data_IF_396808133594
#
_entry.id   IF_396808133594
#
_cell.length_a   1.000
_cell.length_b   1.000
_cell.length_c   1.000
_cell.angle_alpha   90.00
_cell.angle_beta   90.00
_cell.angle_gamma   90.00
#
_symmetry.space_group_name_H-M   'P 1'
#
loop_
_entity.id
_entity.type
_entity.pdbx_description
1 polymer ?
#
# COMPACT_ATOMS: atom_id res chain seq x y z
N UNK A 1 12.43 12.85 10.50
CA UNK A 1 11.52 12.53 8.89
C UNK A 1 11.83 10.78 8.83
N UNK A 2 12.66 10.62 8.93
CA UNK A 2 12.66 8.90 8.35
C UNK A 2 11.68 7.76 9.90
N UNK A 3 12.01 8.62 10.86
CA UNK A 3 11.14 7.56 11.99
C UNK A 3 8.98 8.40 11.65
N UNK A 4 8.67 9.56 11.41
CA UNK A 4 7.57 9.60 10.73
C UNK A 4 7.04 8.60 9.46
N UNK A 5 8.04 8.81 8.92
CA UNK A 5 7.93 7.82 7.37
C UNK A 5 7.47 6.12 7.78
N UNK A 6 8.25 5.87 8.96
CA UNK A 6 8.33 4.19 9.55
C UNK A 6 6.81 4.57 9.99
N UNK A 7 6.74 4.88 10.56
CA UNK A 7 5.05 5.21 11.74
C UNK A 7 3.92 5.35 10.68
N UNK A 8 4.53 5.91 9.18
CA UNK A 8 3.19 5.53 8.51
C UNK A 8 3.23 4.83 7.27
N UNK A 9 4.28 3.75 7.71
CA UNK A 9 4.20 2.63 6.72
C UNK A 9 3.30 1.70 6.83
N UNK A 10 2.40 1.65 8.30
CA UNK A 10 1.34 1.08 8.59
C UNK A 10 -0.10 0.94 7.73
N UNK A 11 0.15 2.47 7.53
CA UNK A 11 -0.96 2.88 7.48
C UNK A 11 -2.01 2.21 5.96
N UNK A 12 -1.50 1.84 4.38
CA UNK A 12 -1.67 1.33 3.82
C UNK A 12 -2.38 -0.06 4.05
N UNK A 13 -2.12 -0.85 5.05
CA UNK A 13 -2.56 -1.90 5.83
C UNK A 13 -3.86 -1.53 6.21
N UNK A 14 -3.80 -0.49 7.03
CA UNK A 14 -5.22 0.26 8.23
C UNK A 14 -6.26 0.14 7.35
N UNK A 15 -5.90 1.08 5.94
CA UNK A 15 -6.78 1.60 4.93
C UNK A 15 -7.22 0.43 3.89
N UNK A 16 -5.97 -0.77 3.95
CA UNK A 16 -7.34 -1.94 3.51
C UNK A 16 -7.92 -2.77 4.26
N UNK A 17 -7.78 -3.21 5.22
CA UNK A 17 -8.42 -3.75 6.51
C UNK A 17 -9.89 -2.78 6.51
N UNK A 18 -9.65 -1.60 6.67
CA UNK A 18 -11.52 -1.09 7.20
C UNK A 18 -11.86 -0.63 5.55
N UNK A 19 -11.03 -0.50 4.41
CA UNK A 19 -11.55 -0.69 3.38
C UNK A 19 -12.45 -2.86 2.83
N UNK A 20 -11.47 -3.27 3.54
CA UNK A 20 -12.02 -4.70 2.93
C UNK A 20 -13.39 -4.87 4.38
N UNK A 21 -13.36 -4.74 5.19
CA UNK A 21 -14.34 -4.84 5.92
C UNK A 21 -16.06 -3.86 5.63
N UNK A 22 -15.37 -2.67 5.24
CA UNK A 22 -16.71 -1.88 4.41
C UNK A 22 -17.13 -2.40 3.09
N UNK A 23 -15.84 -3.23 2.28
CA UNK A 23 -16.98 -3.72 1.47
C UNK A 23 -17.71 -5.39 1.38
N UNK A 24 -17.13 -5.78 2.14
CA UNK A 24 -17.83 -6.83 2.84
C UNK A 24 -19.32 -6.23 3.54
N UNK A 25 -19.94 -5.01 3.80
CA UNK A 25 -21.03 -5.19 4.16
C UNK A 25 -22.17 -5.24 2.99
N UNK A 26 -21.60 -5.51 1.77
CA UNK A 26 -22.01 -5.35 0.87
C UNK A 26 -22.53 -6.67 -0.14
N UNK A 27 -23.70 -7.24 -0.31
CA UNK A 27 -23.39 -7.81 -1.44
C UNK A 27 -23.52 -7.77 -2.98
N UNK A 28 -23.86 -8.94 -3.52
CA UNK A 28 -24.09 -8.85 -5.08
C UNK A 28 -23.66 -7.41 -5.88
N UNK A 29 -24.22 -6.55 -6.39
CA UNK A 29 -24.13 -5.60 -7.25
C UNK A 29 -23.69 -4.62 -6.12
N UNK A 30 -23.64 -4.16 -4.99
CA UNK A 30 -23.42 -3.36 -4.08
C UNK A 30 -21.92 -3.55 -3.85
N UNK A 31 -21.49 -4.98 -3.91
CA UNK A 31 -20.23 -4.99 -3.20
C UNK A 31 -19.04 -4.80 -4.51
N UNK A 32 -19.51 -4.72 -5.82
CA UNK A 32 -18.70 -4.50 -6.86
C UNK A 32 -18.53 -3.28 -6.90
N UNK A 33 -19.71 -2.24 -6.66
CA UNK A 33 -19.96 -0.97 -6.47
C UNK A 33 -18.47 -0.50 -5.39
N UNK A 34 -18.57 -1.31 -4.48
CA UNK A 34 -17.80 -0.90 -3.04
C UNK A 34 -16.37 -1.04 -3.36
N UNK A 35 -16.05 -2.14 -4.54
CA UNK A 35 -14.18 -2.44 -4.83
C UNK A 35 -13.41 -1.69 -5.05
N UNK A 36 -13.81 -0.73 -6.01
CA UNK A 36 -13.03 0.10 -6.20
C UNK A 36 -11.96 1.46 -5.07
N UNK A 37 -12.37 1.47 -3.47
CA UNK A 37 -12.34 1.56 -2.67
C UNK A 37 -10.77 1.09 -2.14
N UNK A 38 -10.90 -0.51 -2.49
CA UNK A 38 -9.52 -1.20 -2.44
C UNK A 38 -8.33 -0.78 -2.90
N UNK A 39 -8.62 0.06 -4.20
CA UNK A 39 -7.69 0.86 -4.76
C UNK A 39 -6.82 2.20 -3.86
N UNK A 40 -7.40 2.57 -2.87
CA UNK A 40 -7.17 3.64 -1.99
C UNK A 40 -5.77 3.13 -1.18
N UNK A 41 -5.39 1.72 -0.73
CA UNK A 41 -4.44 1.29 0.23
C UNK A 41 -3.14 0.99 -1.19
N UNK A 42 -3.24 0.82 -2.08
CA UNK A 42 -2.45 0.35 -2.94
C UNK A 42 -1.73 1.86 -3.67
N UNK A 43 -2.26 2.50 -3.79
CA UNK A 43 -2.27 4.00 -4.67
C UNK A 43 -1.22 4.85 -3.32
N UNK A 44 -1.82 4.74 -2.05
CA UNK A 44 -1.13 5.49 -1.04
C UNK A 44 0.35 4.41 -0.41
N UNK A 45 0.54 2.78 -0.39
CA UNK A 45 1.83 1.90 -0.43
C UNK A 45 2.33 2.74 -1.63
N UNK A 46 1.72 2.63 -2.60
CA UNK A 46 3.00 2.91 -4.09
C UNK A 46 3.39 4.41 -4.10
N UNK A 47 2.58 5.63 -3.44
CA UNK A 47 3.06 7.10 -3.06
C UNK A 47 3.95 6.77 -2.09
N UNK A 48 4.16 6.25 -0.88
CA UNK A 48 5.10 5.66 -0.30
C UNK A 48 6.31 5.09 -0.66
N UNK A 49 6.13 4.09 -1.43
CA UNK A 49 7.70 3.47 -1.92
C UNK A 49 7.78 4.28 -2.91
N UNK A 50 7.25 5.01 -3.62
CA UNK A 50 7.96 6.22 -4.70
C UNK A 50 8.90 7.44 -3.54
N UNK A 51 8.00 7.51 -2.64
CA UNK A 51 8.86 9.33 -1.81
C UNK A 51 10.05 8.18 -0.98
N UNK A 52 9.77 7.30 -0.61
CA UNK A 52 10.98 6.83 0.09
C UNK A 52 11.96 6.33 -0.62
N UNK A 53 11.67 5.66 -1.72
CA UNK A 53 12.52 5.52 -3.06
C UNK A 53 13.41 6.90 -2.95
N UNK A 54 12.80 7.83 -3.74
CA UNK A 54 13.96 9.14 -3.95
C UNK A 54 14.56 9.60 -2.55
N UNK A 55 13.90 9.22 -2.02
CA UNK A 55 14.50 10.01 -0.25
C UNK A 55 15.54 9.47 0.07
N UNK A 56 15.64 7.95 -0.33
CA UNK A 56 16.56 6.99 -0.07
C UNK A 56 17.81 6.90 -0.94
N UNK A 57 17.47 7.27 -2.83
CA UNK A 57 18.69 7.70 -3.26
C UNK A 57 19.01 9.33 -3.46
N UNK A 58 18.32 10.21 -2.31
CA UNK A 58 18.97 11.67 -2.00
C UNK A 58 19.90 11.20 -0.98
N UNK A 59 19.56 11.01 0.31
CA UNK A 59 20.33 10.20 0.81
C UNK A 59 21.84 9.30 0.93
N UNK A 60 21.49 8.65 0.13
CA UNK A 60 22.89 7.54 -0.41
C UNK A 60 23.65 9.10 -1.01
N UNK A 61 23.04 10.05 -1.88
CA UNK A 61 24.01 11.00 -2.46
C UNK A 61 24.65 11.78 -1.64
N UNK A 62 23.93 12.03 -0.48
CA UNK A 62 24.55 13.20 0.30
C UNK A 62 25.49 12.43 1.59
N UNK A 63 25.38 11.14 1.57
CA UNK A 63 26.82 10.25 2.45
C UNK A 63 26.14 10.12 3.98
N UNK A 64 24.34 10.33 4.17
CA UNK A 64 23.46 10.52 5.62
C UNK A 64 22.94 8.47 5.36
N UNK A 65 22.92 8.26 6.61
CA UNK A 65 21.99 7.03 7.01
C UNK A 65 20.78 7.41 6.27
N UNK A 66 21.44 5.89 5.10
CA UNK A 66 19.41 5.49 4.49
C UNK A 66 19.19 4.42 4.96
N UNK A 67 19.37 3.61 5.85
CA UNK A 67 18.96 2.49 6.12
C UNK A 67 17.40 2.21 6.55
N UNK A 68 16.83 3.41 7.31
CA UNK A 68 15.83 3.71 7.63
C UNK A 68 14.09 4.07 6.91
N UNK A 69 15.31 4.40 5.76
CA UNK A 69 14.19 4.60 4.07
C UNK A 69 14.68 3.73 3.74
N UNK A 70 15.11 2.77 3.75
CA UNK A 70 15.07 1.53 2.12
C UNK A 70 14.77 0.38 2.95
N UNK A 71 14.38 0.31 4.57
CA UNK A 71 13.26 -0.52 5.11
C UNK A 71 11.93 -0.32 4.77
N UNK A 72 11.85 1.28 5.08
CA UNK A 72 9.85 1.53 4.97
C UNK A 72 9.86 1.78 3.23
N UNK A 73 10.80 2.04 2.65
CA UNK A 73 10.53 1.91 1.45
C UNK A 73 10.16 0.50 0.98
N UNK A 74 10.39 -0.26 1.45
CA UNK A 74 10.85 -1.68 0.76
C UNK A 74 9.26 -2.77 1.63
N UNK A 75 8.72 -2.37 3.09
CA UNK A 75 7.68 -2.59 3.71
C UNK A 75 6.88 -1.74 2.73
N UNK A 76 6.64 -0.78 2.36
CA UNK A 76 5.84 0.27 1.49
C UNK A 76 5.53 -0.65 -0.09
N UNK A 77 6.88 -1.19 -0.71
CA UNK A 77 6.99 -1.17 -1.83
C UNK A 77 6.22 -2.87 -1.84
N UNK A 78 6.75 -3.74 -1.24
CA UNK A 78 6.17 -5.11 -0.50
C UNK A 78 4.56 -5.17 -0.16
N UNK A 79 4.01 -4.40 0.42
CA UNK A 79 2.58 -3.93 0.69
C UNK A 79 1.90 -4.00 -0.23
N UNK A 80 2.42 -3.08 -1.56
CA UNK A 80 1.53 -2.21 -2.62
C UNK A 80 1.59 -3.91 -4.12
N UNK A 81 2.77 -5.17 -3.58
CA UNK A 81 2.54 -5.75 -4.62
C UNK A 81 1.78 -6.94 -3.99
N UNK A 82 1.81 -6.95 -2.37
CA UNK A 82 0.61 -7.96 -1.94
C UNK A 82 -0.86 -7.32 -1.99
N UNK A 83 -1.50 -6.09 -2.13
CA UNK A 83 -2.77 -5.46 -2.01
C UNK A 83 -2.82 -5.80 -3.78
N UNK A 84 -2.00 -5.54 -4.70
CA UNK A 84 -1.80 -5.93 -6.03
C UNK A 84 -2.67 -7.03 -6.69
N UNK A 85 -1.57 -8.07 -5.61
CA UNK A 85 -1.70 -9.41 -6.32
C UNK A 85 -3.30 -10.65 -4.97
N UNK A 86 -3.48 -9.72 -4.54
CA UNK A 86 -4.79 -10.01 -3.65
C UNK A 86 -6.03 -9.32 -4.61
N UNK A 87 -5.89 -8.22 -4.94
CA UNK A 87 -7.29 -7.65 -5.80
C UNK A 87 -7.12 -8.51 -7.36
N UNK A 88 -6.33 -8.63 -7.95
CA UNK A 88 -6.22 -9.55 -9.16
C UNK A 88 -6.55 -11.06 -8.63
N UNK A 89 -6.50 -11.76 -7.65
CA UNK A 89 -6.78 -13.00 -7.21
C UNK A 89 -8.57 -13.21 -7.40
N UNK A 90 -8.86 -12.03 -6.22
CA UNK A 90 -10.57 -11.35 -6.79
C UNK A 90 -11.10 -11.57 -7.73
N UNK A 91 -10.45 -10.85 -8.75
CA UNK A 91 -10.71 -10.34 -10.23
C UNK A 91 -11.02 -11.91 -10.78
N UNK A 92 -9.98 -12.51 -10.40
CA UNK A 92 -9.86 -13.85 -10.99
C UNK A 92 -11.01 -15.20 -10.58
N UNK A 93 -11.17 -15.06 -9.36
CA UNK A 93 -12.15 -15.99 -8.58
C UNK A 93 -13.77 -15.49 -9.07
N UNK A 94 -14.11 -14.12 -9.27
CA UNK A 94 -15.11 -13.89 -9.48
C UNK A 94 -15.45 -14.16 -11.48
N UNK A 95 -14.36 -14.42 -12.06
CA UNK A 95 -14.56 -14.74 -13.09
C UNK A 95 -15.32 -15.94 -13.93
N UNK A 96 -15.09 -17.28 -13.14
CA UNK A 96 -15.51 -18.30 -13.28
C UNK A 96 -16.99 -18.54 -12.17
#
# INVERSE_FOLDING_TARGET
MARLFLWLSPLPLIVFGIGNWYVGQFEGWGRWAAAPVLLVPILLSLGMGIAGGFSTVAQRRSGKPWGEWLSGTLIAGGLSLYFLAELVAMQFASSF
#
